data_IF_809022691438
#
_entry.id   IF_809022691438
#
_cell.length_a   1.000
_cell.length_b   1.000
_cell.length_c   1.000
_cell.angle_alpha   90.00
_cell.angle_beta   90.00
_cell.angle_gamma   90.00
#
_symmetry.space_group_name_H-M   'P 1'
#
loop_
_entity.id
_entity.type
_entity.pdbx_description
1 polymer ?
#
# COMPACT_ATOMS: atom_id res chain seq x y z
N UNK A 1 -11.01 -13.17 9.25
CA UNK A 1 -10.30 -12.27 8.33
C UNK A 1 -11.24 -10.80 8.09
N UNK A 2 -10.49 -9.94 8.14
CA UNK A 2 -10.98 -8.94 8.04
C UNK A 2 -11.04 -8.46 6.28
N UNK A 3 -12.14 -7.76 6.02
CA UNK A 3 -12.44 -7.14 4.95
C UNK A 3 -11.39 -5.77 4.31
N UNK A 4 -11.25 -6.19 3.21
CA UNK A 4 -9.70 -5.14 2.28
C UNK A 4 -10.63 -4.11 1.71
N UNK A 5 -10.85 -2.83 1.77
CA UNK A 5 -11.25 -2.17 1.09
C UNK A 5 -9.88 -0.76 0.61
N UNK A 6 -10.23 -0.76 -0.89
CA UNK A 6 -9.60 -0.02 -1.49
C UNK A 6 -9.78 1.44 -1.84
N UNK A 7 -9.16 2.96 -0.94
CA UNK A 7 -9.55 3.60 -1.46
C UNK A 7 -9.27 4.19 -2.96
N UNK A 8 -10.57 4.96 -3.48
CA UNK A 8 -10.00 5.33 -4.94
C UNK A 8 -8.91 5.68 -4.87
N UNK A 9 -7.95 6.60 -3.47
CA UNK A 9 -6.66 7.36 -3.90
C UNK A 9 -5.88 6.07 -3.64
N UNK A 10 -5.64 4.60 -2.93
CA UNK A 10 -5.23 3.49 -3.41
C UNK A 10 -5.14 2.61 -4.30
N UNK A 11 -6.33 2.51 -5.00
CA UNK A 11 -6.80 2.37 -6.41
C UNK A 11 -5.76 2.93 -7.08
N UNK A 12 -5.85 4.24 -7.67
CA UNK A 12 -5.29 5.15 -8.51
C UNK A 12 -3.44 5.23 -8.20
N UNK A 13 -3.21 5.26 -7.00
CA UNK A 13 -1.92 5.07 -6.77
C UNK A 13 -0.79 4.14 -6.93
N UNK A 14 -1.68 2.54 -6.54
CA UNK A 14 -1.07 1.64 -7.44
C UNK A 14 -1.43 1.38 -8.68
N UNK A 15 -2.44 2.07 -9.50
CA UNK A 15 -2.22 1.89 -11.23
C UNK A 15 -0.70 2.52 -11.97
N UNK A 16 -0.72 4.22 -10.98
CA UNK A 16 0.48 4.67 -11.49
C UNK A 16 1.67 4.10 -11.30
N UNK A 17 2.11 3.55 -9.82
CA UNK A 17 2.95 2.39 -9.93
C UNK A 17 3.14 1.12 -10.93
N UNK A 18 2.22 0.64 -11.05
CA UNK A 18 2.28 -0.19 -12.65
C UNK A 18 2.62 0.23 -13.67
N UNK A 19 1.81 1.39 -14.31
CA UNK A 19 2.51 2.29 -15.17
C UNK A 19 4.19 2.85 -15.29
N UNK A 20 4.12 3.06 -13.79
CA UNK A 20 5.94 3.14 -13.85
C UNK A 20 6.66 2.14 -14.27
N UNK A 21 6.04 1.09 -13.73
CA UNK A 21 7.18 -0.11 -14.08
C UNK A 21 6.61 -0.69 -15.48
N UNK A 22 5.67 -0.47 -15.91
CA UNK A 22 5.73 -1.03 -17.36
C UNK A 22 6.70 -0.14 -18.49
N UNK A 23 6.53 0.94 -18.07
CA UNK A 23 7.78 1.96 -18.84
C UNK A 23 8.85 2.14 -19.03
N UNK A 24 9.53 1.32 -17.81
CA UNK A 24 10.59 1.46 -17.11
C UNK A 24 11.35 0.32 -16.79
N UNK A 25 10.76 -0.76 -16.47
CA UNK A 25 11.04 -1.85 -15.88
C UNK A 25 10.60 -3.22 -16.56
N UNK A 26 10.95 -4.58 -16.30
CA UNK A 26 10.41 -5.76 -16.93
C UNK A 26 9.29 -6.40 -16.45
N UNK A 27 8.31 -7.28 -17.01
CA UNK A 27 7.49 -7.73 -16.67
C UNK A 27 7.87 -8.50 -15.49
N UNK A 28 8.87 -9.03 -15.12
CA UNK A 28 9.69 -9.45 -14.05
C UNK A 28 9.30 -8.75 -12.62
N UNK A 29 9.53 -7.34 -13.06
CA UNK A 29 9.74 -6.19 -12.01
C UNK A 29 8.48 -6.17 -11.44
N UNK A 30 7.21 -5.90 -12.52
CA UNK A 30 5.67 -5.91 -12.10
C UNK A 30 4.96 -6.67 -12.01
N UNK A 31 5.55 -7.96 -12.02
CA UNK A 31 5.10 -9.57 -11.30
C UNK A 31 5.14 -9.83 -9.88
N UNK A 32 6.48 -9.12 -9.97
CA UNK A 32 7.05 -8.67 -8.01
C UNK A 32 6.14 -8.12 -7.20
N UNK A 33 6.13 -6.83 -7.98
CA UNK A 33 5.46 -5.81 -7.17
C UNK A 33 3.79 -6.21 -6.87
N UNK A 34 3.23 -6.87 -7.92
CA UNK A 34 1.86 -7.62 -7.83
C UNK A 34 2.08 -8.75 -6.46
N UNK A 35 2.87 -9.04 -7.36
CA UNK A 35 2.97 -10.97 -5.73
C UNK A 35 2.98 -10.03 -4.67
N UNK A 36 3.62 -9.24 -4.02
CA UNK A 36 4.50 -8.59 -3.08
C UNK A 36 3.00 -8.06 -2.45
N UNK A 37 2.07 -6.98 -3.32
CA UNK A 37 1.11 -6.28 -2.77
C UNK A 37 -0.09 -7.33 -2.42
N UNK A 38 -0.26 -8.70 -3.82
CA UNK A 38 -1.21 -9.84 -3.13
C UNK A 38 -0.86 -10.09 -1.56
N UNK A 39 0.25 -10.36 -1.34
CA UNK A 39 0.91 -11.25 0.12
C UNK A 39 0.58 -9.90 1.30
N UNK A 40 1.18 -8.98 1.30
CA UNK A 40 0.87 -8.19 2.00
C UNK A 40 -0.57 -7.70 2.63
N UNK A 41 -1.51 -7.66 1.37
CA UNK A 41 -2.75 -7.51 1.61
C UNK A 41 -3.20 -8.99 2.42
N UNK A 42 -3.13 -10.31 1.63
CA UNK A 42 -3.36 -11.14 2.53
C UNK A 42 -2.67 -11.01 4.33
N UNK A 43 -1.65 -10.80 4.31
CA UNK A 43 -1.73 -10.97 5.51
C UNK A 43 -2.08 -9.60 6.61
N UNK A 44 -2.24 -8.66 5.92
CA UNK A 44 -3.22 -7.29 6.54
C UNK A 44 -4.45 -7.81 7.17
N UNK A 45 -5.08 -8.67 6.20
CA UNK A 45 -6.82 -9.14 6.53
C UNK A 45 -6.44 -10.33 7.21
N UNK A 46 -5.28 -11.26 7.90
CA UNK A 46 -5.64 -12.29 8.70
C UNK A 46 -5.00 -11.29 10.10
N UNK A 47 -4.19 -10.19 10.00
CA UNK A 47 -3.33 -9.28 11.30
C UNK A 47 -3.47 -7.69 10.98
N UNK A 48 -4.38 -7.29 11.01
CA UNK A 48 -4.13 -5.98 10.83
C UNK A 48 -3.26 -4.60 11.63
N UNK A 49 -2.96 -5.50 12.92
CA UNK A 49 -1.78 -4.81 13.70
C UNK A 49 -0.51 -4.74 13.82
N UNK A 50 -0.27 -5.73 12.25
CA UNK A 50 0.98 -6.63 11.80
C UNK A 50 2.04 -5.67 11.61
N UNK A 51 1.96 -4.21 11.45
CA UNK A 51 2.69 -3.39 10.64
C UNK A 51 2.99 -1.83 11.95
N UNK A 52 3.99 -1.23 11.04
CA UNK A 52 4.08 -0.11 12.08
C UNK A 52 3.05 0.71 12.04
N UNK A 53 2.59 0.77 13.24
CA UNK A 53 1.30 1.87 13.65
C UNK A 53 2.13 3.38 13.97
N UNK A 54 1.64 4.59 13.10
CA UNK A 54 1.27 5.71 13.92
C UNK A 54 0.16 6.93 14.38
N UNK A 55 0.24 7.04 15.77
CA UNK A 55 -0.23 7.73 16.35
C UNK A 55 -1.05 8.93 16.03
N UNK A 56 -0.07 9.77 15.30
CA UNK A 56 0.01 10.97 14.62
C UNK A 56 -1.12 10.90 13.50
N UNK A 57 -1.39 9.92 13.01
CA UNK A 57 -1.80 9.99 11.78
C UNK A 57 -3.06 8.52 11.58
N UNK A 58 -3.20 8.00 12.41
CA UNK A 58 -4.12 7.01 12.88
C UNK A 58 -3.82 5.91 11.60
N UNK A 59 -2.93 5.44 11.54
CA UNK A 59 -2.66 4.71 10.25
C UNK A 59 -1.27 3.97 10.62
N UNK A 60 -1.38 2.47 9.73
CA UNK A 60 -0.21 2.04 9.24
C UNK A 60 0.52 1.42 8.36
N UNK A 61 1.76 1.83 8.41
CA UNK A 61 2.65 1.56 6.96
C UNK A 61 3.29 0.08 6.69
N UNK A 62 3.03 -0.03 5.92
CA UNK A 62 3.47 -1.54 5.37
C UNK A 62 4.85 -1.30 3.98
N UNK A 63 5.86 -1.56 3.85
CA UNK A 63 7.05 -1.84 2.82
C UNK A 63 6.74 -2.46 1.81
N UNK A 64 5.56 -2.51 0.49
CA UNK A 64 5.51 -3.39 -0.47
C UNK A 64 6.61 -3.44 -1.01
N UNK A 65 7.42 -2.74 -1.38
CA UNK A 65 9.39 -2.91 -2.31
C UNK A 65 9.75 -1.58 -1.55
N UNK A 66 11.43 -1.47 -1.59
CA UNK A 66 12.02 -0.56 -1.11
C UNK A 66 11.32 0.88 -1.12
N UNK A 67 10.97 1.15 -3.09
CA UNK A 67 11.03 2.34 -3.19
C UNK A 67 9.16 2.73 -2.97
N UNK A 68 8.29 1.73 -2.65
CA UNK A 68 6.70 1.92 -2.49
C UNK A 68 6.50 1.20 -0.84
N UNK A 69 5.52 2.28 -0.30
CA UNK A 69 4.63 1.60 0.92
C UNK A 69 3.49 1.84 1.04
N UNK A 70 2.90 0.60 1.67
CA UNK A 70 1.06 0.80 1.42
C UNK A 70 0.67 1.35 2.79
N UNK A 71 -0.09 2.45 2.57
CA UNK A 71 -0.59 2.97 4.08
C UNK A 71 -2.03 2.44 4.19
N UNK A 72 -2.27 2.04 5.27
CA UNK A 72 -3.75 1.25 5.43
C UNK A 72 -4.47 1.96 7.05
N UNK A 73 -5.19 1.67 7.44
CA UNK A 73 -5.70 1.66 8.71
C UNK A 73 -6.82 0.65 8.92
N UNK A 74 -7.36 0.71 10.45
CA UNK A 74 -8.90 -0.32 10.57
C UNK A 74 -9.69 0.56 10.48
N UNK A 75 -11.16 0.56 9.86
CA UNK A 75 -12.08 1.35 10.61
C UNK A 75 -13.65 0.67 10.53
N UNK A 76 -14.56 0.82 11.51
CA UNK A 76 -15.70 -0.14 11.52
C UNK A 76 -15.30 -1.99 11.28
N UNK A 77 -14.43 -2.43 11.88
CA UNK A 77 -14.29 -3.79 11.83
C UNK A 77 -13.38 -4.04 9.48
N UNK A 78 -13.17 -3.08 8.99
CA UNK A 78 -12.77 -3.15 8.02
C UNK A 78 -11.16 -2.54 8.00
N UNK A 79 -10.53 -3.31 6.86
CA UNK A 79 -9.02 -2.64 6.64
C UNK A 79 -9.04 -1.87 5.66
N UNK A 80 -9.44 -0.46 5.24
CA UNK A 80 -9.31 0.64 4.30
C UNK A 80 -8.08 1.03 4.09
N UNK A 81 -7.15 0.32 2.82
CA UNK A 81 -6.17 0.84 2.22
C UNK A 81 -6.72 2.55 1.88
N UNK A 82 -4.96 2.65 2.01
CA UNK A 82 -5.64 4.26 1.63
C UNK A 82 -5.10 4.72 0.56
N UNK A 83 -3.37 4.64 0.27
CA UNK A 83 -2.49 4.91 -0.70
C UNK A 83 -0.91 3.78 -0.99
N UNK A 84 -0.64 3.77 -1.70
CA UNK A 84 0.32 3.48 -2.30
C UNK A 84 1.74 4.56 -2.35
N UNK A 85 2.33 4.93 -1.94
CA UNK A 85 3.30 5.79 -1.72
C UNK A 85 4.79 5.33 -2.31
N UNK A 86 5.11 6.36 -3.34
CA UNK A 86 6.53 6.46 -3.57
C UNK A 86 7.29 7.04 -3.01
N UNK A 87 8.10 6.29 -1.78
CA UNK A 87 9.13 6.77 -1.02
C UNK A 87 10.00 7.60 -1.69
N UNK A 88 10.08 7.76 -2.77
CA UNK A 88 10.84 8.83 -3.32
C UNK A 88 10.15 10.60 -3.63
N UNK A 89 9.01 10.18 -3.54
CA UNK A 89 8.28 11.20 -3.31
C UNK A 89 8.73 12.60 -2.19
N UNK A 90 8.28 13.58 -2.07
CA UNK A 90 8.56 14.19 -1.11
C UNK A 90 7.20 14.64 -0.19
N UNK A 91 8.11 13.79 1.28
CA UNK A 91 6.39 13.41 2.22
C UNK A 91 5.77 14.64 2.76
N UNK A 92 5.95 15.54 2.52
CA UNK A 92 4.87 16.55 2.55
C UNK A 92 3.80 16.93 1.93
N UNK A 93 3.82 15.79 0.45
CA UNK A 93 2.53 15.42 -0.47
C UNK A 93 1.76 14.37 0.06
N UNK A 94 2.29 13.85 0.68
CA UNK A 94 1.59 12.23 1.34
C UNK A 94 0.84 13.14 2.35
N UNK A 95 -0.50 12.49 1.75
CA UNK A 95 -2.10 13.68 2.70
C UNK A 95 -2.64 11.93 2.98
N UNK A 96 -2.65 11.68 4.51
CA UNK A 96 -3.56 10.79 4.70
C UNK A 96 -3.80 10.70 6.37
#
# INVERSE_FOLDING_TARGET
MYAIIWSPIAKTSYIEILKFLEENWTSKEIEYFISRTERLVKLISQNPNLFQYSINSDTFRCLVVPHVSLFYRLKNENIELLVFWDNRKDPKKLII
#
